data_IF_009698364880
#
_entry.id   IF_009698364880
#
_cell.length_a   1.000
_cell.length_b   1.000
_cell.length_c   1.000
_cell.angle_alpha   90.00
_cell.angle_beta   90.00
_cell.angle_gamma   90.00
#
_symmetry.space_group_name_H-M   'P 1'
#
loop_
_entity.id
_entity.type
_entity.pdbx_description
1 polymer ?
#
# COMPACT_ATOMS: atom_id res chain seq x y z
N UNK A 1 88.11 25.69 -29.29
CA UNK A 1 87.50 26.95 -29.34
C UNK A 1 86.59 27.05 -28.12
N UNK A 2 86.98 28.27 -27.32
CA UNK A 2 86.96 28.60 -26.18
C UNK A 2 85.78 29.75 -25.88
N UNK A 3 84.59 28.84 -25.36
CA UNK A 3 83.42 29.61 -25.06
C UNK A 3 83.34 31.53 -24.37
N UNK A 4 83.65 32.21 -24.88
CA UNK A 4 83.55 33.93 -24.09
C UNK A 4 83.00 34.22 -23.46
N UNK A 5 82.89 34.63 -22.35
CA UNK A 5 82.22 34.66 -21.18
C UNK A 5 81.43 35.95 -21.41
N UNK A 6 80.18 36.24 -21.19
CA UNK A 6 79.15 37.53 -21.76
C UNK A 6 79.78 38.70 -20.79
N UNK A 7 80.26 39.70 -21.98
CA UNK A 7 80.56 40.95 -20.92
C UNK A 7 79.10 41.42 -19.91
N UNK A 8 79.76 42.30 -18.92
CA UNK A 8 79.15 42.82 -18.17
C UNK A 8 77.53 43.61 -18.61
N UNK A 9 77.94 44.03 -19.56
CA UNK A 9 77.16 44.92 -20.72
C UNK A 9 76.24 44.34 -21.35
N UNK A 10 76.79 42.87 -22.27
CA UNK A 10 75.63 41.77 -22.68
C UNK A 10 74.85 41.36 -21.62
N UNK A 11 75.06 40.97 -20.23
CA UNK A 11 74.32 41.02 -19.69
C UNK A 11 72.96 41.86 -18.43
N UNK A 12 73.49 43.20 -19.07
CA UNK A 12 72.34 44.47 -18.92
C UNK A 12 71.59 44.83 -19.80
N UNK A 13 71.81 44.81 -21.22
CA UNK A 13 71.55 44.61 -22.20
C UNK A 13 70.02 43.56 -22.38
N UNK A 14 70.60 42.55 -21.82
CA UNK A 14 69.82 41.01 -21.74
C UNK A 14 68.23 41.75 -21.09
N UNK A 15 69.02 41.90 -19.41
CA UNK A 15 68.32 42.52 -18.49
C UNK A 15 67.23 43.44 -19.19
N UNK A 16 67.72 44.47 -19.35
CA UNK A 16 67.14 45.46 -19.99
C UNK A 16 66.08 45.37 -20.68
N UNK A 17 66.44 44.58 -22.09
CA UNK A 17 65.55 44.18 -22.85
C UNK A 17 64.42 43.05 -22.18
N UNK A 18 64.58 42.17 -21.09
CA UNK A 18 63.75 41.52 -20.76
C UNK A 18 62.34 42.66 -19.56
N UNK A 19 63.18 43.42 -19.30
CA UNK A 19 62.09 44.62 -18.16
C UNK A 19 61.56 45.30 -19.40
N UNK A 20 62.08 45.67 -20.90
CA UNK A 20 60.97 46.32 -21.90
C UNK A 20 59.42 45.24 -22.67
N UNK A 21 60.60 44.02 -22.42
CA UNK A 21 59.42 43.15 -23.09
C UNK A 21 58.25 42.80 -21.62
N UNK A 22 58.83 43.17 -20.60
CA UNK A 22 57.33 43.08 -19.48
C UNK A 22 56.70 44.10 -19.15
N UNK A 23 57.23 45.64 -19.60
CA UNK A 23 56.55 46.89 -19.42
C UNK A 23 55.48 46.64 -20.63
N UNK A 24 56.47 46.12 -22.27
CA UNK A 24 55.17 45.94 -23.51
C UNK A 24 53.97 45.31 -22.98
N UNK A 25 54.62 44.06 -22.13
CA UNK A 25 53.01 43.16 -22.15
C UNK A 25 52.24 44.08 -20.93
N UNK A 26 52.62 44.81 -20.03
CA UNK A 26 51.82 45.16 -19.17
C UNK A 26 51.37 46.51 -19.64
N UNK A 27 51.69 47.21 -20.46
CA UNK A 27 51.11 48.31 -20.92
C UNK A 27 50.30 48.01 -22.10
N UNK A 28 50.40 47.04 -22.87
CA UNK A 28 49.23 46.27 -23.90
C UNK A 28 48.27 45.33 -22.36
N UNK A 29 48.44 44.77 -21.68
CA UNK A 29 47.55 44.43 -21.00
C UNK A 29 46.41 45.69 -20.31
N UNK A 30 47.39 46.87 -19.90
CA UNK A 30 46.63 48.11 -19.51
C UNK A 30 45.32 48.76 -20.66
N UNK A 31 46.29 48.70 -21.96
CA UNK A 31 45.86 49.51 -22.86
C UNK A 31 44.67 48.45 -23.39
N UNK A 32 44.45 47.31 -22.99
CA UNK A 32 42.98 46.08 -23.23
C UNK A 32 42.05 46.41 -22.05
N UNK A 33 42.63 46.78 -21.01
CA UNK A 33 41.83 47.18 -19.92
C UNK A 33 41.17 48.75 -20.26
N UNK A 34 41.74 49.49 -20.51
CA UNK A 34 41.25 50.81 -20.81
C UNK A 34 39.96 50.93 -22.18
N UNK A 35 40.59 50.32 -22.97
CA UNK A 35 39.81 50.08 -24.62
C UNK A 35 38.66 49.45 -23.72
N UNK A 36 38.65 48.01 -22.90
CA UNK A 36 37.54 47.67 -22.19
C UNK A 36 36.78 48.62 -21.63
N UNK A 37 37.36 48.96 -21.09
CA UNK A 37 37.03 49.96 -19.69
C UNK A 37 36.03 51.31 -20.61
N UNK A 38 36.34 51.59 -22.02
CA UNK A 38 36.17 52.85 -22.54
C UNK A 38 35.09 52.58 -23.72
N UNK A 39 34.72 51.04 -23.99
CA UNK A 39 33.97 50.51 -24.64
C UNK A 39 32.55 49.71 -24.13
N UNK A 40 33.20 49.51 -22.40
CA UNK A 40 32.12 48.85 -21.49
C UNK A 40 31.13 50.08 -20.95
N UNK A 41 32.16 50.97 -20.44
CA UNK A 41 31.15 52.68 -19.87
C UNK A 41 29.82 52.93 -20.98
N UNK A 42 29.70 53.25 -22.38
CA UNK A 42 28.49 53.59 -23.05
C UNK A 42 27.80 52.64 -23.45
N UNK A 43 27.84 50.91 -23.01
CA UNK A 43 27.16 50.29 -23.15
C UNK A 43 26.36 49.83 -21.87
N UNK A 44 26.95 49.85 -20.81
CA UNK A 44 26.33 50.23 -19.76
C UNK A 44 25.37 51.04 -19.66
N UNK A 45 26.06 52.16 -19.79
CA UNK A 45 24.99 53.47 -20.02
C UNK A 45 23.56 53.27 -20.53
N UNK A 46 23.72 52.33 -21.91
CA UNK A 46 22.47 52.47 -22.79
C UNK A 46 22.17 51.41 -22.71
N UNK A 47 22.42 50.47 -21.60
CA UNK A 47 21.35 49.64 -21.30
C UNK A 47 20.44 50.05 -19.77
N UNK A 48 21.32 50.77 -19.08
CA UNK A 48 20.95 51.12 -17.86
C UNK A 48 19.59 51.92 -18.31
N UNK A 49 20.14 53.41 -19.50
CA UNK A 49 18.68 54.02 -19.78
C UNK A 49 17.49 53.30 -20.65
N UNK A 50 17.83 52.29 -21.47
CA UNK A 50 16.51 51.62 -22.16
C UNK A 50 15.96 50.97 -20.95
N UNK A 51 16.41 50.36 -19.56
CA UNK A 51 16.17 49.60 -18.42
C UNK A 51 15.29 50.96 -17.50
N UNK A 52 15.52 52.03 -17.68
CA UNK A 52 14.62 53.01 -17.14
C UNK A 52 13.29 53.50 -17.90
N UNK A 53 13.55 53.87 -19.42
CA UNK A 53 12.55 54.08 -19.89
C UNK A 53 11.41 53.19 -20.34
N UNK A 54 12.17 51.74 -20.39
CA UNK A 54 10.90 50.50 -20.50
C UNK A 54 10.32 50.24 -18.72
N UNK A 55 10.95 50.43 -18.08
CA UNK A 55 10.38 50.38 -16.56
C UNK A 55 9.83 51.50 -16.13
N UNK A 56 9.99 52.69 -17.05
CA UNK A 56 8.69 54.05 -16.61
C UNK A 56 7.39 53.90 -17.30
N UNK A 57 7.39 53.07 -18.06
CA UNK A 57 5.94 52.52 -18.48
C UNK A 57 5.29 51.58 -17.78
N UNK A 58 5.94 50.98 -16.77
CA UNK A 58 5.26 50.14 -15.66
C UNK A 58 4.69 50.50 -14.24
N UNK A 59 3.60 50.97 -14.94
CA UNK A 59 2.37 51.68 -14.25
C UNK A 59 2.86 51.25 -12.26
N UNK A 60 3.41 52.56 -12.02
CA UNK A 60 3.06 52.66 -10.33
C UNK A 60 3.39 51.77 -9.49
N UNK A 61 4.63 51.01 -9.82
CA UNK A 61 5.01 49.79 -8.23
C UNK A 61 6.26 49.66 -8.37
N UNK A 62 6.77 49.98 -9.32
CA UNK A 62 8.17 49.26 -10.00
C UNK A 62 8.91 50.01 -9.40
N UNK A 63 9.72 50.27 -7.84
CA UNK A 63 11.40 51.20 -8.31
C UNK A 63 12.32 50.26 -8.53
N UNK A 64 13.43 51.41 -8.93
CA UNK A 64 14.89 50.83 -9.39
C UNK A 64 15.30 49.69 -8.03
N UNK A 65 15.42 50.58 -6.99
CA UNK A 65 15.55 50.23 -5.59
C UNK A 65 14.92 48.48 -5.41
N UNK A 66 13.95 48.12 -5.88
CA UNK A 66 13.50 46.71 -5.38
C UNK A 66 14.17 45.97 -6.55
N UNK A 67 14.45 46.32 -7.76
CA UNK A 67 14.84 45.43 -8.93
C UNK A 67 16.61 44.97 -8.26
N UNK A 68 17.17 45.90 -7.51
CA UNK A 68 18.12 45.62 -7.26
C UNK A 68 18.06 44.83 -5.72
N UNK A 69 17.03 44.93 -4.79
CA UNK A 69 16.79 43.73 -4.07
C UNK A 69 16.13 42.55 -4.37
N UNK A 70 15.56 42.81 -5.24
CA UNK A 70 15.25 41.10 -5.64
C UNK A 70 16.39 40.45 -6.43
N UNK A 71 17.41 41.52 -7.02
CA UNK A 71 18.47 40.73 -7.55
C UNK A 71 19.59 40.28 -6.37
N UNK A 72 19.84 40.93 -5.26
CA UNK A 72 20.51 40.82 -4.24
C UNK A 72 19.92 39.44 -3.49
N UNK A 73 18.41 39.55 -3.42
CA UNK A 73 17.99 38.03 -3.16
C UNK A 73 18.00 36.98 -3.47
N UNK A 74 18.05 37.16 -5.11
CA UNK A 74 18.28 36.02 -6.28
C UNK A 74 19.62 35.60 -6.05
N UNK A 75 20.46 36.55 -6.04
CA UNK A 75 21.94 36.50 -5.66
C UNK A 75 22.44 35.19 -3.82
N UNK A 76 21.76 36.09 -3.32
CA UNK A 76 21.68 35.30 -1.93
C UNK A 76 20.75 33.84 -1.81
N UNK A 77 20.06 33.95 -2.89
CA UNK A 77 19.12 32.24 -3.04
C UNK A 77 19.80 31.79 -3.89
N UNK A 78 21.11 31.72 -4.59
CA UNK A 78 21.77 31.03 -5.66
C UNK A 78 21.86 29.95 -5.30
N UNK A 79 21.98 29.53 -4.24
CA UNK A 79 22.11 28.23 -3.35
C UNK A 79 20.91 27.58 -3.29
N UNK A 80 19.61 28.13 -3.05
CA UNK A 80 18.24 27.14 -2.92
C UNK A 80 17.83 27.20 -4.60
N UNK A 81 18.34 27.93 -5.47
CA UNK A 81 18.25 27.34 -7.00
C UNK A 81 19.16 26.21 -7.02
N UNK A 82 20.66 26.37 -6.94
CA UNK A 82 21.34 25.18 -7.44
C UNK A 82 21.06 24.25 -6.90
N UNK A 83 20.37 23.95 -5.33
CA UNK A 83 19.91 22.96 -4.72
C UNK A 83 18.55 22.20 -5.57
N UNK A 84 17.65 23.18 -6.06
CA UNK A 84 16.32 22.66 -6.90
C UNK A 84 16.66 22.41 -8.22
N UNK A 85 17.91 22.89 -8.60
CA UNK A 85 18.72 21.89 -10.07
C UNK A 85 18.87 21.22 -9.90
N UNK A 86 19.49 20.86 -8.56
CA UNK A 86 20.14 19.07 -8.52
C UNK A 86 19.12 18.41 -8.12
N UNK A 87 17.89 19.22 -7.12
CA UNK A 87 16.97 18.20 -6.90
C UNK A 87 16.76 17.67 -7.53
N UNK A 88 15.63 18.65 -9.26
CA UNK A 88 15.46 17.85 -10.51
C UNK A 88 16.53 17.04 -10.60
N UNK A 89 17.75 17.21 -11.06
CA UNK A 89 18.55 16.19 -12.03
C UNK A 89 18.39 14.78 -10.80
N UNK A 90 18.18 14.61 -9.62
CA UNK A 90 17.52 13.62 -8.89
C UNK A 90 16.91 12.82 -9.02
N UNK A 91 15.26 14.09 -9.70
CA UNK A 91 14.22 13.70 -9.82
C UNK A 91 14.09 13.15 -11.09
N UNK A 92 14.71 13.04 -12.10
CA UNK A 92 15.21 12.75 -13.06
C UNK A 92 15.87 11.23 -13.58
N UNK A 93 17.07 10.62 -12.67
CA UNK A 93 17.41 9.85 -12.23
C UNK A 93 16.38 8.72 -11.67
N UNK A 94 15.70 9.57 -10.72
CA UNK A 94 14.50 8.49 -10.29
C UNK A 94 13.60 8.29 -11.28
N UNK A 95 13.34 9.38 -12.37
CA UNK A 95 12.65 8.95 -13.25
C UNK A 95 12.89 7.66 -14.47
N UNK A 96 13.85 7.50 -14.73
CA UNK A 96 14.91 7.15 -15.10
C UNK A 96 15.24 5.45 -14.51
N UNK A 97 15.15 5.79 -13.66
CA UNK A 97 15.53 4.25 -12.58
C UNK A 97 13.86 3.78 -12.77
N UNK A 98 12.41 4.75 -12.79
CA UNK A 98 11.37 3.97 -12.58
C UNK A 98 10.68 4.03 -13.56
N UNK A 99 11.27 4.75 -14.78
CA UNK A 99 10.87 4.25 -16.37
C UNK A 99 10.70 2.95 -16.55
N UNK A 100 11.64 2.08 -16.87
CA UNK A 100 11.94 0.40 -17.27
C UNK A 100 10.97 -0.37 -16.31
N UNK A 101 10.73 -0.04 -14.87
CA UNK A 101 10.31 -0.88 -13.93
C UNK A 101 8.42 -0.63 -14.28
N UNK A 102 8.31 0.77 -14.63
CA UNK A 102 6.92 0.90 -14.85
C UNK A 102 6.25 0.07 -16.24
N UNK A 103 7.03 0.67 -17.16
CA UNK A 103 7.11 -0.08 -18.83
C UNK A 103 7.10 -1.45 -18.62
N UNK A 104 7.28 -2.33 -17.48
CA UNK A 104 7.05 -3.76 -17.62
C UNK A 104 5.95 -3.99 -16.22
N UNK A 105 5.67 -3.10 -15.40
CA UNK A 105 4.88 -3.72 -14.20
C UNK A 105 3.21 -2.95 -14.46
N UNK A 106 3.30 -2.40 -14.88
CA UNK A 106 2.13 -1.60 -15.40
C UNK A 106 1.39 -2.30 -16.20
N UNK A 107 1.85 -2.88 -17.63
CA UNK A 107 0.70 -3.72 -18.36
C UNK A 107 0.74 -5.05 -17.34
N UNK A 108 1.43 -5.63 -16.74
CA UNK A 108 1.34 -6.94 -15.50
C UNK A 108 0.21 -6.87 -14.69
N UNK A 109 -0.47 -5.28 -14.50
CA UNK A 109 -0.84 -4.99 -13.17
C UNK A 109 -2.28 -4.92 -13.77
N UNK A 110 -2.34 -4.14 -14.90
CA UNK A 110 -3.16 -4.27 -15.73
C UNK A 110 -3.64 -5.37 -15.99
N UNK A 111 -3.05 -6.69 -16.55
CA UNK A 111 -3.15 -7.99 -16.75
C UNK A 111 -3.39 -8.75 -15.75
N UNK A 112 -2.98 -8.67 -14.74
CA UNK A 112 -3.82 -8.70 -13.38
C UNK A 112 -5.30 -8.26 -13.08
N UNK A 113 -5.25 -6.95 -12.81
CA UNK A 113 -6.80 -6.61 -13.12
C UNK A 113 -7.76 -7.10 -14.19
N UNK A 114 -7.91 -6.88 -14.96
CA UNK A 114 -8.37 -7.52 -16.19
C UNK A 114 -8.51 -8.95 -15.49
N UNK A 115 -7.52 -9.57 -15.38
CA UNK A 115 -8.08 -11.01 -14.65
C UNK A 115 -9.23 -11.58 -14.13
N UNK A 116 -8.99 -10.61 -12.53
CA UNK A 116 -9.60 -10.56 -11.62
C UNK A 116 -10.73 -10.22 -11.79
N UNK A 117 -11.10 -9.24 -12.79
CA UNK A 117 -12.12 -8.63 -13.35
C UNK A 117 -12.86 -9.73 -13.89
N UNK A 118 -12.71 -10.37 -14.89
CA UNK A 118 -13.05 -11.71 -15.99
C UNK A 118 -12.99 -12.77 -15.12
N UNK A 119 -12.69 -13.22 -13.85
CA UNK A 119 -13.06 -14.15 -13.17
C UNK A 119 -13.94 -13.28 -11.77
N UNK A 120 -14.61 -12.27 -12.54
CA UNK A 120 -15.90 -11.39 -11.15
C UNK A 120 -15.79 -11.32 -9.90
N UNK A 121 -14.10 -11.50 -9.31
CA UNK A 121 -13.25 -11.34 -8.10
C UNK A 121 -14.24 -9.84 -7.31
N UNK A 122 -14.15 -8.64 -8.12
CA UNK A 122 -14.21 -7.23 -8.63
C UNK A 122 -15.97 -7.51 -7.49
N UNK A 123 -16.82 -8.24 -9.17
CA UNK A 123 -18.30 -7.93 -8.44
C UNK A 123 -18.19 -8.46 -7.31
N UNK A 124 -17.66 -10.18 -6.79
CA UNK A 124 -18.03 -10.95 -5.96
C UNK A 124 -17.42 -10.05 -4.75
N UNK A 125 -16.54 -9.46 -4.60
CA UNK A 125 -16.36 -8.72 -3.58
C UNK A 125 -17.16 -7.51 -3.25
N UNK A 126 -17.51 -6.57 -4.04
CA UNK A 126 -18.73 -5.78 -4.46
C UNK A 126 -20.19 -6.62 -3.75
N UNK A 127 -20.47 -7.04 -4.58
CA UNK A 127 -21.96 -7.83 -3.86
C UNK A 127 -21.61 -8.09 -2.23
N UNK A 128 -20.57 -8.82 -1.83
CA UNK A 128 -20.47 -8.75 -0.30
C UNK A 128 -19.93 -7.84 0.96
N UNK A 129 -19.34 -6.16 -0.23
CA UNK A 129 -19.50 -5.38 0.36
C UNK A 129 -21.22 -5.16 0.56
N UNK A 130 -21.87 -5.12 -0.21
CA UNK A 130 -23.15 -4.67 -0.24
C UNK A 130 -24.26 -5.47 0.72
N UNK A 131 -23.77 -6.57 1.00
CA UNK A 131 -24.18 -7.91 2.16
C UNK A 131 -23.99 -7.33 3.15
N UNK A 132 -22.74 -6.80 3.52
CA UNK A 132 -21.66 -6.30 4.49
C UNK A 132 -23.06 -4.97 5.18
N UNK A 133 -23.09 -3.77 4.35
CA UNK A 133 -23.87 -2.90 4.05
C UNK A 133 -25.77 -3.14 4.90
N UNK A 134 -26.05 -3.93 3.96
CA UNK A 134 -27.35 -4.39 4.31
C UNK A 134 -27.58 -4.89 6.01
N UNK A 135 -26.77 -5.67 6.49
CA UNK A 135 -26.59 -6.26 7.69
C UNK A 135 -25.82 -5.03 8.36
N UNK A 136 -25.31 -4.20 8.49
CA UNK A 136 -24.72 -3.16 9.09
C UNK A 136 -26.00 -2.16 9.15
N UNK A 137 -26.79 -1.96 8.65
CA UNK A 137 -28.36 -0.99 8.57
C UNK A 137 -29.57 -2.07 9.29
N UNK A 138 -29.48 -2.94 8.90
CA UNK A 138 -30.58 -3.97 9.92
C UNK A 138 -30.47 -4.24 10.74
N UNK A 139 -28.79 -4.68 11.51
CA UNK A 139 -28.56 -4.94 12.73
C UNK A 139 -27.65 -4.26 13.36
N UNK A 140 -27.54 -3.42 14.89
CA UNK A 140 -26.51 -2.75 15.43
C UNK A 140 -25.51 -3.86 15.88
N UNK A 141 -24.35 -3.11 15.96
CA UNK A 141 -22.87 -3.58 16.62
C UNK A 141 -23.01 -4.71 17.56
N UNK A 142 -23.63 -4.17 18.17
CA UNK A 142 -23.82 -5.58 19.50
C UNK A 142 -24.71 -7.28 18.39
N UNK A 143 -25.69 -6.96 18.08
CA UNK A 143 -26.49 -7.79 17.18
C UNK A 143 -25.40 -8.60 16.04
N UNK A 144 -24.65 -7.95 15.78
CA UNK A 144 -23.53 -8.60 14.40
C UNK A 144 -22.75 -9.29 15.49
N UNK A 145 -22.53 -8.55 16.53
CA UNK A 145 -21.30 -9.52 17.36
C UNK A 145 -22.19 -10.67 17.82
N UNK A 146 -23.38 -10.76 17.91
CA UNK A 146 -23.94 -12.05 18.34
C UNK A 146 -24.19 -13.27 17.79
N UNK A 147 -24.35 -12.38 16.38
CA UNK A 147 -24.65 -13.41 15.24
C UNK A 147 -23.18 -14.32 14.75
N UNK A 148 -22.12 -13.53 15.26
CA UNK A 148 -20.98 -14.30 15.25
C UNK A 148 -20.83 -15.89 16.07
N UNK A 149 -21.42 -15.44 17.48
CA UNK A 149 -21.33 -16.45 18.16
C UNK A 149 -22.46 -17.67 17.98
N UNK A 150 -23.17 -17.04 17.47
CA UNK A 150 -24.65 -17.98 16.89
C UNK A 150 -24.04 -18.97 14.97
N UNK A 151 -23.24 -18.18 14.67
CA UNK A 151 -22.46 -19.06 13.56
C UNK A 151 -21.77 -19.66 13.78
N UNK A 152 -21.04 -19.93 14.94
CA UNK A 152 -19.98 -20.46 15.28
C UNK A 152 -20.45 -21.87 16.00
N UNK A 153 -21.82 -21.76 16.65
CA UNK A 153 -22.57 -22.41 17.26
C UNK A 153 -22.97 -23.76 16.22
N UNK A 154 -23.61 -23.07 15.05
CA UNK A 154 -24.31 -23.62 14.02
C UNK A 154 -22.80 -24.49 13.19
N UNK A 155 -21.84 -24.01 13.31
CA UNK A 155 -20.79 -24.59 12.52
C UNK A 155 -20.12 -25.96 13.28
N UNK A 156 -20.01 -25.63 15.07
CA UNK A 156 -20.20 -26.50 15.99
C UNK A 156 -21.16 -27.71 15.68
N UNK A 157 -22.32 -27.03 15.45
CA UNK A 157 -23.30 -28.36 15.07
C UNK A 157 -22.91 -29.28 14.00
N UNK A 158 -23.01 -28.66 13.22
CA UNK A 158 -22.61 -29.06 10.88
C UNK A 158 -21.47 -30.14 11.93
N UNK A 159 -20.60 -29.94 12.51
CA UNK A 159 -19.04 -30.27 13.11
C UNK A 159 -19.41 -31.91 13.53
N UNK A 160 -20.37 -31.32 14.16
CA UNK A 160 -20.63 -33.09 15.39
C UNK A 160 -22.09 -33.97 14.19
N UNK A 161 -22.47 -33.14 13.58
CA UNK A 161 -23.61 -33.55 12.36
C UNK A 161 -22.38 -34.72 11.42
N UNK A 162 -21.10 -34.31 10.94
CA UNK A 162 -20.35 -34.53 10.48
C UNK A 162 -19.42 -35.96 11.01
N UNK A 163 -19.62 -36.00 12.49
CA UNK A 163 -18.66 -36.94 13.45
C UNK A 163 -19.23 -38.35 12.67
N UNK A 164 -18.31 -39.50 12.46
CA UNK A 164 -18.38 -40.58 11.20
C UNK A 164 -19.89 -41.62 12.42
N UNK A 165 -19.85 -41.30 13.13
CA UNK A 165 -21.06 -41.92 14.40
C UNK A 165 -23.10 -42.04 14.29
N UNK A 166 -22.33 -39.94 13.94
CA UNK A 166 -23.84 -39.58 13.65
C UNK A 166 -24.05 -39.82 12.30
N UNK A 167 -23.38 -39.44 11.33
CA UNK A 167 -23.19 -40.21 10.01
C UNK A 167 -23.83 -41.57 9.61
N UNK A 168 -23.18 -42.35 9.87
CA UNK A 168 -23.35 -43.90 10.29
C UNK A 168 -25.09 -43.82 11.12
N UNK A 169 -25.49 -43.41 11.82
CA UNK A 169 -27.01 -43.50 12.49
C UNK A 169 -27.65 -43.02 11.58
N UNK A 170 -27.67 -42.03 11.11
CA UNK A 170 -28.64 -41.14 10.31
C UNK A 170 -29.25 -42.40 8.91
N UNK A 171 -27.65 -42.62 8.23
CA UNK A 171 -27.52 -43.22 7.27
C UNK A 171 -28.34 -44.66 7.26
N UNK A 172 -28.21 -45.42 8.57
CA UNK A 172 -28.38 -46.28 9.05
C UNK A 172 -30.94 -46.29 9.36
N UNK A 173 -31.21 -44.99 10.01
CA UNK A 173 -32.21 -44.16 10.12
C UNK A 173 -32.91 -44.20 8.64
N UNK A 174 -32.13 -43.70 7.21
CA UNK A 174 -33.09 -43.69 6.20
C UNK A 174 -32.73 -45.13 5.41
N UNK A 175 -32.19 -46.15 5.99
CA UNK A 175 -32.34 -47.41 5.18
C UNK A 175 -33.51 -47.68 5.56
N UNK A 176 -34.19 -47.64 7.17
CA UNK A 176 -35.60 -47.82 7.52
C UNK A 176 -36.81 -48.27 6.88
N UNK A 177 -36.79 -46.75 6.39
CA UNK A 177 -38.12 -46.81 5.06
C UNK A 177 -38.02 -47.42 4.14
N UNK A 178 -36.81 -47.67 3.25
CA UNK A 178 -36.82 -48.14 2.47
C UNK A 178 -36.81 -49.36 2.52
N UNK A 179 -36.80 -49.85 3.49
CA UNK A 179 -36.92 -51.65 3.70
C UNK A 179 -38.31 -52.08 4.49
N UNK A 180 -38.97 -51.34 4.48
CA UNK A 180 -40.43 -51.45 5.00
C UNK A 180 -41.37 -50.82 4.02
N UNK A 181 -41.61 -51.86 3.41
CA UNK A 181 -43.25 -51.77 2.64
C UNK A 181 -44.18 -51.37 3.76
N UNK A 182 -44.28 -49.92 3.89
CA UNK A 182 -45.49 -49.43 4.84
C UNK A 182 -46.88 -49.37 4.18
N UNK A 183 -46.98 -50.04 3.18
CA UNK A 183 -48.31 -50.25 2.42
C UNK A 183 -48.81 -51.79 2.38
N UNK A 184 -47.54 -52.95 2.79
CA UNK A 184 -47.81 -53.64 3.51
C UNK A 184 -48.21 -54.74 4.99
N UNK A 185 -48.24 -53.53 5.47
CA UNK A 185 -47.92 -53.35 7.04
C UNK A 185 -49.57 -54.38 7.13
N UNK A 186 -49.47 -55.40 7.56
CA UNK A 186 -51.08 -56.25 8.22
C UNK A 186 -51.22 -55.70 9.59
N UNK A 187 -52.74 -55.53 10.03
CA UNK A 187 -52.67 -54.93 11.28
C UNK A 187 -52.43 -56.69 12.49
N UNK A 188 -51.67 -56.10 13.40
CA UNK A 188 -51.15 -57.49 14.37
C UNK A 188 -52.41 -57.33 15.58
N UNK A 189 -52.56 -58.39 15.58
CA UNK A 189 -54.00 -58.47 16.59
C UNK A 189 -53.45 -58.36 18.01
N UNK A 190 -54.52 -57.79 19.06
CA UNK A 190 -53.93 -57.70 20.48
C UNK A 190 -52.85 -58.96 21.10
N UNK A 191 -53.24 -60.10 20.66
CA UNK A 191 -52.46 -61.57 21.43
C UNK A 191 -51.01 -61.31 20.30
N UNK A 192 -51.08 -60.75 19.22
CA UNK A 192 -50.07 -61.11 18.26
C UNK A 192 -49.30 -59.65 18.77
N UNK A 193 -49.19 -58.54 18.96
CA UNK A 193 -48.78 -57.57 20.00
C UNK A 193 -48.00 -58.08 20.82
N UNK A 194 -48.58 -58.38 22.04
CA UNK A 194 -48.01 -59.01 22.79
C UNK A 194 -46.77 -60.19 22.71
N UNK A 195 -46.86 -61.32 21.76
CA UNK A 195 -46.14 -62.46 21.38
C UNK A 195 -44.91 -61.15 20.60
N UNK A 196 -45.56 -60.14 19.62
CA UNK A 196 -44.12 -59.83 19.04
C UNK A 196 -43.40 -58.77 19.96
N UNK A 197 -43.66 -58.33 21.01
CA UNK A 197 -43.17 -57.43 21.95
C UNK A 197 -42.12 -58.69 22.98
N UNK A 198 -42.08 -59.97 22.41
CA UNK A 198 -41.71 -60.81 23.40
C UNK A 198 -40.26 -61.44 22.27
N UNK A 199 -40.24 -60.86 20.87
CA UNK A 199 -39.48 -61.09 20.23
C UNK A 199 -37.86 -60.21 20.15
N UNK A 200 -37.07 -61.14 19.70
CA UNK A 200 -35.35 -60.41 19.92
C UNK A 200 -34.64 -58.47 19.62
N UNK A 201 -35.88 -58.88 18.43
CA UNK A 201 -35.51 -57.65 17.48
C UNK A 201 -36.21 -56.54 18.12
N UNK A 202 -37.64 -56.67 18.14
CA UNK A 202 -38.51 -55.94 19.36
C UNK A 202 -37.98 -55.55 20.61
N UNK A 203 -37.49 -56.26 21.60
CA UNK A 203 -36.53 -56.31 22.57
C UNK A 203 -35.22 -55.30 22.35
N UNK A 204 -34.51 -55.75 21.69
CA UNK A 204 -33.44 -54.84 21.42
C UNK A 204 -33.88 -53.49 20.53
N UNK A 205 -35.06 -53.22 19.79
CA UNK A 205 -35.30 -51.54 19.53
C UNK A 205 -35.44 -50.75 20.43
N UNK A 206 -36.23 -51.66 21.67
CA UNK A 206 -36.91 -50.94 23.05
C UNK A 206 -36.08 -50.89 23.36
N UNK A 207 -35.16 -51.63 24.09
CA UNK A 207 -33.83 -51.42 24.66
C UNK A 207 -32.62 -50.07 23.81
N UNK A 208 -32.90 -49.75 23.10
CA UNK A 208 -32.30 -49.07 22.29
C UNK A 208 -32.97 -47.38 22.54
N UNK A 209 -34.17 -47.86 22.46
CA UNK A 209 -35.13 -46.36 22.82
C UNK A 209 -34.82 -46.38 24.20
N UNK A 210 -34.92 -46.98 25.03
CA UNK A 210 -34.82 -47.04 26.59
C UNK A 210 -33.46 -46.61 26.90
N UNK A 211 -32.54 -46.83 26.22
CA UNK A 211 -30.75 -46.28 26.24
C UNK A 211 -31.26 -44.99 26.19
N UNK A 212 -31.51 -44.60 24.81
CA UNK A 212 -31.91 -42.94 24.25
C UNK A 212 -32.37 -42.05 25.38
N UNK A 213 -33.95 -42.79 25.88
CA UNK A 213 -34.41 -42.06 26.78
C UNK A 213 -33.79 -41.62 28.07
N UNK A 214 -32.84 -42.53 28.79
CA UNK A 214 -32.30 -42.86 29.76
C UNK A 214 -30.94 -41.64 29.58
N UNK A 215 -30.18 -41.71 28.64
CA UNK A 215 -29.34 -40.42 27.82
C UNK A 215 -29.91 -39.18 28.12
N UNK A 216 -31.04 -38.92 27.57
CA UNK A 216 -31.95 -38.00 27.68
C UNK A 216 -32.12 -37.39 29.33
N UNK A 217 -32.17 -38.17 29.57
CA UNK A 217 -32.95 -38.26 30.82
C UNK A 217 -31.71 -37.82 31.75
N UNK A 218 -30.60 -38.13 31.61
CA UNK A 218 -29.31 -38.08 32.41
C UNK A 218 -28.90 -36.24 31.77
N UNK A 219 -29.37 -35.66 30.79
CA UNK A 219 -28.89 -34.43 30.23
C UNK A 219 -29.54 -33.46 31.02
N UNK A 220 -30.85 -33.62 31.30
CA UNK A 220 -31.46 -32.40 32.31
C UNK A 220 -30.66 -33.13 33.59
N UNK A 221 -30.20 -33.82 34.48
CA UNK A 221 -29.41 -33.86 35.46
C UNK A 221 -28.03 -33.29 35.55
N UNK A 222 -27.56 -33.04 34.61
CA UNK A 222 -26.39 -32.51 34.23
C UNK A 222 -26.37 -30.72 34.21
N UNK A 223 -27.09 -30.08 34.10
CA UNK A 223 -28.01 -29.23 33.94
C UNK A 223 -27.61 -28.16 35.51
N UNK A 224 -27.33 -28.79 36.25
CA UNK A 224 -27.14 -27.84 37.66
C UNK A 224 -25.55 -27.68 37.92
N UNK A 225 -24.86 -28.18 37.40
CA UNK A 225 -23.42 -28.50 37.64
C UNK A 225 -22.71 -27.36 36.80
N UNK A 226 -23.14 -26.53 35.95
CA UNK A 226 -22.01 -25.72 34.66
C UNK A 226 -22.35 -24.13 35.60
N UNK A 227 -22.01 -23.95 36.78
CA UNK A 227 -22.24 -22.42 37.12
C UNK A 227 -21.13 -22.23 37.77
N UNK A 228 -20.00 -22.79 37.29
CA UNK A 228 -18.61 -21.93 37.81
C UNK A 228 -17.81 -22.29 36.71
N UNK A 229 -17.35 -21.27 36.00
CA UNK A 229 -16.27 -20.76 35.06
C UNK A 229 -15.09 -20.57 36.11
N UNK A 230 -13.76 -21.22 36.08
CA UNK A 230 -12.74 -20.76 36.44
C UNK A 230 -12.25 -19.36 36.21
N UNK A 231 -12.64 -18.28 36.81
CA UNK A 231 -12.10 -16.87 36.05
C UNK A 231 -10.51 -17.29 35.98
N UNK A 232 -9.69 -17.86 34.89
CA UNK A 232 -8.30 -17.18 34.18
C UNK A 232 -8.06 -16.00 35.07
N UNK A 233 -7.18 -16.12 36.30
CA UNK A 233 -6.59 -14.93 36.42
C UNK A 233 -5.18 -15.02 35.66
N UNK A 234 -4.91 -13.62 34.89
CA UNK A 234 -3.91 -13.49 33.64
C UNK A 234 -2.88 -11.99 34.29
N UNK A 235 -2.06 -12.44 34.65
CA UNK A 235 -0.98 -11.46 34.67
C UNK A 235 -0.83 -11.43 33.44
#
# INVERSE_FOLDING_TARGET
>A
MAKKAPSKEDLILERLERMEEKVNMLAKAQAIRDELREDMTPLIGQAFRILMQELGDVETGFQLEDLFIMLKRTLRSMRNIAYALESMENLIELWQCMEPLLKSTVPNLINYFDNLERRGVFRTYAAMLEVRAKVATAYKTEEIAAMGEGFVSILGILKKLSHPGMVEFLNRLMDIPLELHLEEVKPVSTLGLLSSLNRKETREGIAVMLELTKALGKLKGNGKNRGQLPVASGR
#
